data_IF_195960456578
#
_entry.id   IF_195960456578
#
_cell.length_a   1.000
_cell.length_b   1.000
_cell.length_c   1.000
_cell.angle_alpha   90.00
_cell.angle_beta   90.00
_cell.angle_gamma   90.00
#
_symmetry.space_group_name_H-M   'P 1'
#
loop_
_entity.id
_entity.type
_entity.pdbx_description
1 polymer ?
#
# COMPACT_ATOMS: atom_id res chain seq x y z
N UNK A 1 2.29 3.85 -16.52
CA UNK A 1 2.18 2.94 -15.22
C UNK A 1 1.37 4.27 -14.07
N UNK A 2 0.57 3.81 -13.57
CA UNK A 2 -0.20 5.16 -12.70
C UNK A 2 0.77 4.93 -11.67
N UNK A 3 0.57 6.42 -10.51
CA UNK A 3 1.44 6.56 -9.82
C UNK A 3 -0.21 7.00 -8.62
N UNK A 4 -0.16 6.18 -7.20
CA UNK A 4 -1.07 6.24 -6.32
C UNK A 4 -0.11 6.98 -5.02
N UNK A 5 -0.41 7.19 -4.32
CA UNK A 5 -0.25 7.36 -2.84
C UNK A 5 -0.99 6.73 -2.02
N UNK A 6 0.07 5.91 -1.28
CA UNK A 6 0.24 4.85 -0.12
C UNK A 6 0.51 5.05 1.09
N UNK A 7 0.30 4.87 2.26
CA UNK A 7 0.51 4.93 3.45
C UNK A 7 1.45 3.81 4.08
N UNK A 8 2.51 3.57 4.14
CA UNK A 8 2.92 2.40 4.90
C UNK A 8 2.03 2.10 6.83
N UNK A 9 1.55 1.31 6.92
CA UNK A 9 1.03 0.70 8.11
C UNK A 9 2.02 0.26 8.59
N UNK A 10 2.55 -1.09 8.66
CA UNK A 10 3.09 -1.68 9.24
C UNK A 10 4.18 -2.84 8.26
N UNK A 11 5.52 -2.62 8.63
CA UNK A 11 6.54 -3.33 8.12
C UNK A 11 6.69 -4.86 8.89
N UNK A 12 6.49 -6.05 8.12
CA UNK A 12 6.35 -7.29 8.17
C UNK A 12 7.60 -8.01 8.54
N UNK A 13 8.29 -8.19 7.35
CA UNK A 13 9.31 -8.46 6.80
C UNK A 13 10.47 -7.80 5.80
N UNK A 14 11.66 -7.56 5.82
CA UNK A 14 12.60 -6.99 5.06
C UNK A 14 11.71 -6.56 3.87
N UNK A 15 11.50 -6.95 2.92
CA UNK A 15 10.46 -7.15 1.80
C UNK A 15 8.96 -7.24 1.24
N UNK A 16 8.02 -7.67 3.03
CA UNK A 16 6.94 -7.53 2.67
C UNK A 16 6.20 -6.29 3.89
N UNK A 17 5.60 -5.64 3.52
CA UNK A 17 4.66 -4.34 4.07
C UNK A 17 3.41 -4.21 3.90
N UNK A 18 2.81 -4.02 4.73
CA UNK A 18 1.00 -3.90 4.74
C UNK A 18 1.05 -2.64 4.60
N UNK A 19 0.59 -1.68 3.66
CA UNK A 19 0.48 -0.68 3.11
C UNK A 19 -1.46 -0.16 3.12
N UNK A 20 -1.51 1.11 3.29
CA UNK A 20 -3.16 1.09 2.49
C UNK A 20 -2.94 2.21 1.34
N UNK A 21 -3.43 2.21 0.22
CA UNK A 21 -3.28 2.94 -1.25
C UNK A 21 -4.93 4.08 -1.41
N UNK A 22 -4.30 5.25 -1.70
CA UNK A 22 -5.47 5.90 -2.14
C UNK A 22 -5.87 6.07 -3.88
N UNK A 23 -6.34 5.75 -3.87
CA UNK A 23 -7.07 5.57 -5.74
C UNK A 23 -7.97 7.01 -5.65
N UNK A 24 -7.77 8.04 -4.85
CA UNK A 24 -8.80 8.99 -5.21
C UNK A 24 -10.32 8.73 -5.28
N UNK A 25 -11.10 9.71 -5.33
CA UNK A 25 -12.10 9.85 -5.76
C UNK A 25 -13.16 9.26 -4.17
N UNK A 26 -12.19 9.32 -3.33
CA UNK A 26 -12.90 8.65 -1.91
C UNK A 26 -12.78 7.30 -1.94
N UNK A 27 -12.39 6.12 -2.68
CA UNK A 27 -11.90 5.16 -2.84
C UNK A 27 -10.56 5.12 -2.33
N UNK A 28 -10.34 3.99 -1.07
CA UNK A 28 -9.22 3.30 -1.02
C UNK A 28 -9.17 1.83 -0.84
N UNK A 29 -7.59 1.66 -1.36
CA UNK A 29 -7.41 -0.02 -0.56
C UNK A 29 -7.02 0.15 0.44
N UNK A 30 -7.33 -0.84 1.70
CA UNK A 30 -6.96 -0.52 2.88
C UNK A 30 -6.46 -2.41 3.07
N UNK A 31 -5.75 -2.18 3.91
CA UNK A 31 -4.80 -3.37 4.73
C UNK A 31 -3.85 -4.60 3.89
N UNK A 32 -3.20 -3.48 2.60
CA UNK A 32 -2.95 -4.60 1.35
C UNK A 32 -1.68 -5.25 1.80
N UNK A 33 -1.17 -6.74 1.38
CA UNK A 33 0.25 -6.54 1.99
C UNK A 33 0.86 -7.01 0.84
N UNK A 34 2.04 -5.91 0.15
CA UNK A 34 2.60 -6.42 -0.89
C UNK A 34 3.89 -6.55 -0.23
N UNK A 35 4.57 -7.02 -1.63
CA UNK A 35 6.00 -7.38 -1.10
C UNK A 35 6.88 -6.57 -2.42
N UNK A 36 7.68 -6.09 -1.69
CA UNK A 36 8.76 -4.83 -2.96
C UNK A 36 9.56 -5.97 -3.47
N UNK A 37 9.59 -6.36 -4.46
CA UNK A 37 10.69 -7.03 -5.36
C UNK A 37 11.39 -5.98 -6.12
#
# INVERSE_FOLDING_TARGET
>A
VYEYRCKVLKVIDGDTVDIDIDLGFGTWIRNERVRIM
#
